data_IF_010212699051
#
_entry.id   IF_010212699051
#
_cell.length_a   1.000
_cell.length_b   1.000
_cell.length_c   1.000
_cell.angle_alpha   90.00
_cell.angle_beta   90.00
_cell.angle_gamma   90.00
#
_symmetry.space_group_name_H-M   'P 1'
#
loop_
_entity.id
_entity.type
_entity.pdbx_description
1 polymer ?
#
# COMPACT_ATOMS: atom_id res chain seq x y z
N UNK A 1 4.61 -12.68 22.81
CA UNK A 1 4.36 -14.72 22.54
C UNK A 1 4.69 -14.67 21.26
N UNK A 2 3.59 -14.35 20.38
CA UNK A 2 3.82 -15.06 18.60
C UNK A 2 4.91 -14.19 17.93
N UNK A 3 4.98 -12.93 18.18
CA UNK A 3 6.49 -11.90 17.57
C UNK A 3 7.59 -12.18 17.99
N UNK A 4 7.71 -12.56 19.29
CA UNK A 4 8.98 -12.94 19.92
C UNK A 4 9.44 -14.51 19.23
N UNK A 5 8.52 -16.12 19.03
CA UNK A 5 8.64 -16.71 17.77
C UNK A 5 9.27 -16.39 16.71
N UNK A 6 8.58 -15.11 16.23
CA UNK A 6 8.38 -15.06 14.96
C UNK A 6 9.64 -14.39 14.84
N UNK A 7 10.69 -13.68 15.67
CA UNK A 7 11.96 -13.20 15.23
C UNK A 7 12.75 -14.02 15.72
N UNK A 8 12.58 -15.17 16.47
CA UNK A 8 13.40 -15.97 16.68
C UNK A 8 13.66 -17.20 15.29
N UNK A 9 12.51 -17.28 14.38
CA UNK A 9 12.63 -17.77 13.24
C UNK A 9 13.28 -17.25 12.08
N UNK A 10 12.75 -16.13 12.12
CA UNK A 10 13.51 -14.91 11.15
C UNK A 10 13.80 -14.02 11.86
N UNK A 11 14.98 -13.65 11.72
CA UNK A 11 15.44 -12.82 12.57
C UNK A 11 16.12 -11.56 11.62
N UNK A 12 15.79 -12.09 10.64
CA UNK A 12 16.28 -11.12 9.16
C UNK A 12 15.38 -10.40 8.51
N UNK A 13 14.34 -10.57 8.98
CA UNK A 13 12.89 -10.12 7.61
C UNK A 13 12.18 -8.84 8.79
N UNK A 14 13.02 -7.78 7.80
CA UNK A 14 12.69 -6.67 8.06
C UNK A 14 11.15 -6.47 8.13
N UNK A 15 10.29 -7.01 6.95
CA UNK A 15 9.23 -7.36 7.02
C UNK A 15 7.55 -6.88 8.53
N UNK A 16 8.79 -7.84 9.14
CA UNK A 16 8.41 -8.97 10.30
C UNK A 16 8.39 -7.29 11.74
N UNK A 17 9.15 -7.18 11.71
CA UNK A 17 9.62 -5.69 12.16
C UNK A 17 8.45 -4.98 12.35
N UNK A 18 8.43 -4.23 10.27
CA UNK A 18 7.91 -3.22 10.05
C UNK A 18 6.19 -3.06 10.52
N UNK A 19 5.59 -4.38 10.46
CA UNK A 19 4.56 -5.24 10.28
C UNK A 19 4.30 -5.05 12.21
N UNK A 20 4.83 -5.55 13.14
CA UNK A 20 5.13 -5.30 14.39
C UNK A 20 4.91 -3.79 14.96
N UNK A 21 5.69 -2.80 14.10
CA UNK A 21 5.60 -1.61 14.38
C UNK A 21 4.47 -0.83 14.03
N UNK A 22 3.80 -1.40 12.81
CA UNK A 22 2.55 -0.72 12.29
C UNK A 22 1.67 -0.97 12.93
N UNK A 23 1.37 -2.39 14.22
CA UNK A 23 0.39 -2.82 15.40
C UNK A 23 0.94 -2.29 16.00
N UNK A 24 1.99 -1.48 17.32
CA UNK A 24 2.25 -0.68 18.25
C UNK A 24 2.03 0.61 17.64
N UNK A 25 2.05 1.39 16.49
CA UNK A 25 1.73 2.65 16.34
C UNK A 25 0.22 2.75 16.02
N UNK A 26 -0.25 1.55 15.93
CA UNK A 26 -1.88 1.57 16.18
C UNK A 26 -2.40 1.84 17.32
N UNK A 27 -1.73 1.20 18.54
CA UNK A 27 -1.82 0.57 19.65
C UNK A 27 -1.42 2.24 20.44
N UNK A 28 -1.20 3.16 20.08
CA UNK A 28 -0.54 4.56 20.32
C UNK A 28 0.79 3.78 21.14
N UNK A 29 1.69 2.84 21.21
CA UNK A 29 2.70 2.40 21.90
C UNK A 29 3.97 2.66 21.59
N UNK A 30 3.82 4.39 21.41
CA UNK A 30 5.09 4.85 20.43
C UNK A 30 6.64 4.72 20.95
N UNK A 31 6.64 4.12 22.14
CA UNK A 31 8.26 3.56 23.37
C UNK A 31 8.35 2.30 22.29
N UNK A 32 7.57 1.56 21.99
CA UNK A 32 7.82 0.10 21.57
C UNK A 32 8.06 0.25 20.08
N UNK A 33 7.39 1.05 19.15
CA UNK A 33 7.61 1.25 17.58
C UNK A 33 9.07 1.99 17.88
N UNK A 34 9.95 2.92 18.43
CA UNK A 34 11.12 3.50 18.72
C UNK A 34 12.14 2.31 18.98
N UNK A 35 11.70 0.96 19.67
CA UNK A 35 12.94 0.28 20.35
C UNK A 35 12.88 -0.98 18.74
N UNK A 36 11.88 -0.95 17.86
CA UNK A 36 11.70 -1.72 17.07
C UNK A 36 12.52 -1.23 15.65
N UNK A 37 12.12 -0.16 15.70
CA UNK A 37 12.88 1.14 14.70
C UNK A 37 14.40 0.72 14.94
N UNK A 38 15.12 0.83 16.35
CA UNK A 38 16.29 0.74 16.68
C UNK A 38 17.05 -0.43 16.47
N UNK A 39 15.93 -1.82 16.91
CA UNK A 39 16.45 -3.16 16.10
C UNK A 39 16.65 -3.05 14.63
N UNK A 40 15.92 -2.64 13.96
CA UNK A 40 15.87 -2.55 12.36
C UNK A 40 17.69 -1.72 11.86
N UNK A 41 17.71 -1.31 12.96
CA UNK A 41 18.98 -0.05 12.74
C UNK A 41 20.18 -1.16 12.95
N UNK A 42 19.80 -1.61 14.16
CA UNK A 42 21.16 -2.62 14.88
C UNK A 42 21.08 -3.81 14.09
N UNK A 43 19.80 -4.85 13.44
CA UNK A 43 20.80 -5.53 12.78
C UNK A 43 21.06 -5.04 11.35
N UNK A 44 20.92 -4.09 10.76
CA UNK A 44 21.28 -3.49 9.42
C UNK A 44 20.46 -3.88 8.41
N UNK A 45 19.04 -3.80 8.93
CA UNK A 45 17.95 -4.57 8.12
C UNK A 45 17.66 -3.55 7.06
N UNK A 46 18.05 -3.20 6.27
CA UNK A 46 17.19 -2.06 5.23
C UNK A 46 15.50 -2.62 5.03
N UNK A 47 15.08 -1.84 4.78
CA UNK A 47 13.29 -1.43 4.08
C UNK A 47 13.63 -2.02 2.67
N UNK A 48 13.12 -3.07 2.54
CA UNK A 48 13.16 -2.96 1.19
C UNK A 48 12.19 -2.35 0.22
N UNK A 49 12.00 -1.18 -0.48
CA UNK A 49 11.34 -0.38 -0.93
C UNK A 49 9.51 -0.75 -1.25
N UNK A 50 8.52 -0.77 -1.11
CA UNK A 50 7.17 -0.58 -1.54
C UNK A 50 7.61 -0.94 -3.30
N UNK A 51 7.51 -1.92 -4.13
CA UNK A 51 6.98 -2.22 -5.50
C UNK A 51 6.12 -2.72 -5.93
N UNK A 52 5.38 -1.83 -7.10
CA UNK A 52 4.25 -2.94 -7.49
C UNK A 52 4.57 -2.83 -9.48
N UNK A 53 4.21 -4.11 -9.67
CA UNK A 53 3.56 -4.08 -11.37
C UNK A 53 2.67 -4.25 -11.77
N UNK A 54 2.61 -3.91 -12.88
CA UNK A 54 1.42 -4.24 -13.68
C UNK A 54 1.78 -4.26 -15.15
N UNK A 55 0.71 -5.39 -15.88
CA UNK A 55 1.48 -5.89 -17.29
C UNK A 55 -0.18 -5.29 -18.00
N UNK A 56 0.20 -4.06 -18.98
CA UNK A 56 -0.47 -3.46 -20.13
C UNK A 56 0.03 -3.79 -21.40
N UNK A 57 -0.72 -4.46 -21.86
CA UNK A 57 -0.67 -4.35 -23.41
C UNK A 57 0.93 -5.36 -23.64
N UNK A 58 0.87 -6.46 -23.04
CA UNK A 58 1.77 -7.41 -22.75
C UNK A 58 3.51 -6.71 -22.69
N UNK A 59 3.40 -5.40 -22.19
CA UNK A 59 4.49 -4.93 -21.46
C UNK A 59 4.43 -4.53 -19.76
N UNK A 60 5.72 -4.90 -19.47
CA UNK A 60 5.65 -4.93 -17.99
C UNK A 60 5.81 -3.29 -17.14
N UNK A 61 5.21 -2.70 -16.48
CA UNK A 61 5.43 -1.42 -15.90
C UNK A 61 5.87 -1.70 -14.34
N UNK A 62 7.01 -1.00 -14.02
CA UNK A 62 6.93 -0.80 -12.32
C UNK A 62 6.62 0.83 -12.11
N UNK A 63 6.25 0.48 -10.44
CA UNK A 63 6.00 1.80 -9.84
C UNK A 63 6.61 1.26 -8.08
N UNK A 64 7.64 2.28 -7.95
CA UNK A 64 8.58 2.27 -6.56
C UNK A 64 7.58 3.13 -5.87
N UNK A 65 7.45 3.45 -4.59
CA UNK A 65 7.00 4.64 -3.96
C UNK A 65 7.66 5.51 -3.85
N UNK A 66 7.61 6.75 -3.93
CA UNK A 66 8.14 8.31 -4.47
C UNK A 66 9.67 8.04 -5.39
N UNK A 67 9.37 7.21 -6.92
CA UNK A 67 9.62 7.39 -7.81
C UNK A 67 9.25 8.00 -8.91
N UNK A 68 9.42 9.29 -9.34
CA UNK A 68 9.22 9.79 -10.36
C UNK A 68 9.38 9.75 -11.72
N UNK A 69 9.54 8.68 -11.99
CA UNK A 69 10.30 8.54 -13.93
C UNK A 69 9.30 8.15 -14.50
N UNK A 70 8.22 7.74 -14.07
CA UNK A 70 7.11 7.27 -15.32
C UNK A 70 6.59 8.59 -15.78
N UNK A 71 6.96 8.94 -17.41
CA UNK A 71 5.91 9.89 -18.07
C UNK A 71 4.75 10.70 -17.77
N UNK A 72 3.67 9.61 -17.16
CA UNK A 72 2.37 10.09 -16.55
C UNK A 72 2.46 10.04 -14.89
N UNK A 73 3.14 10.32 -14.22
CA UNK A 73 3.62 10.58 -12.71
C UNK A 73 2.18 12.14 -12.41
N UNK A 74 2.49 12.81 -13.33
CA UNK A 74 1.76 13.66 -12.57
C UNK A 74 0.31 13.77 -12.76
N UNK A 75 -0.14 13.13 -14.41
CA UNK A 75 -1.41 12.62 -14.33
C UNK A 75 -1.77 11.31 -13.31
N UNK A 76 -1.19 10.93 -13.41
CA UNK A 76 -1.48 9.28 -12.11
C UNK A 76 -1.75 10.03 -11.19
N UNK A 77 -0.79 10.92 -10.12
CA UNK A 77 -1.15 11.77 -8.82
C UNK A 77 -2.77 12.23 -8.92
N UNK A 78 -2.74 12.90 -9.83
CA UNK A 78 -4.09 13.89 -10.04
C UNK A 78 -5.10 12.88 -9.99
N UNK A 79 -5.13 11.79 -10.63
CA UNK A 79 -6.48 10.80 -10.79
C UNK A 79 -6.67 9.94 -8.97
N UNK A 80 -6.00 9.74 -8.26
CA UNK A 80 -5.71 9.48 -7.08
C UNK A 80 -5.85 10.36 -5.87
N UNK A 81 -5.48 11.36 -6.50
CA UNK A 81 -5.94 13.00 -5.59
C UNK A 81 -7.37 13.12 -5.65
N UNK A 82 -8.29 12.98 -6.67
CA UNK A 82 -9.33 12.80 -6.98
C UNK A 82 -10.34 11.66 -6.59
N UNK A 83 -9.60 10.62 -6.52
CA UNK A 83 -10.71 9.79 -6.00
C UNK A 83 -10.55 9.95 -4.29
N UNK A 84 -8.91 10.22 -3.83
CA UNK A 84 -8.78 10.53 -2.25
C UNK A 84 -10.04 11.70 -2.19
N UNK A 85 -10.23 12.59 -2.66
CA UNK A 85 -10.76 13.54 -2.51
C UNK A 85 -12.32 13.47 -2.75
N UNK A 86 -13.09 12.53 -3.56
CA UNK A 86 -14.42 12.19 -3.08
C UNK A 86 -14.48 11.13 -1.87
N UNK A 87 -13.64 10.48 -1.56
CA UNK A 87 -13.47 8.92 -0.36
C UNK A 87 -13.78 10.32 0.75
N UNK A 88 -12.91 11.16 1.02
CA UNK A 88 -13.08 11.86 2.25
C UNK A 88 -14.16 13.04 2.23
N UNK A 89 -15.33 12.90 0.95
CA UNK A 89 -16.15 13.70 1.15
C UNK A 89 -17.17 12.75 1.37
N UNK A 90 -17.43 11.41 1.57
CA UNK A 90 -18.21 10.08 1.96
C UNK A 90 -17.38 10.09 3.00
N UNK A 91 -16.76 10.92 3.93
CA UNK A 91 -16.10 10.47 5.45
C UNK A 91 -14.85 9.16 5.62
N UNK A 92 -14.03 9.20 4.23
CA UNK A 92 -13.15 8.50 4.48
C UNK A 92 -11.53 9.21 4.90
N UNK A 93 -11.17 9.00 6.45
CA UNK A 93 -9.89 9.22 7.21
C UNK A 93 -8.71 8.29 6.46
N UNK A 94 -7.45 8.57 5.64
CA UNK A 94 -6.04 8.08 5.43
C UNK A 94 -5.92 7.68 6.31
N UNK A 95 -5.01 6.34 6.48
CA UNK A 95 -4.32 5.89 7.70
C UNK A 95 -3.10 6.02 7.52
N UNK A 96 -2.63 7.10 8.10
CA UNK A 96 -1.38 7.37 8.38
C UNK A 96 -0.32 6.62 9.62
N UNK A 97 -1.37 5.59 9.95
CA UNK A 97 -0.92 5.54 11.31
C UNK A 97 0.36 3.63 10.84
N UNK A 98 0.50 3.79 9.26
CA UNK A 98 1.43 2.81 8.47
C UNK A 98 2.87 3.73 8.32
N UNK A 99 2.54 5.15 8.30
CA UNK A 99 3.55 5.80 8.52
C UNK A 99 3.96 6.22 9.16
N UNK A 100 5.34 5.07 9.68
CA UNK A 100 6.02 5.42 10.47
C UNK A 100 7.60 6.46 10.43
N UNK A 101 7.33 7.44 9.92
CA UNK A 101 8.03 8.95 9.66
C UNK A 101 7.89 9.63 11.20
N UNK A 102 8.40 10.19 11.79
CA UNK A 102 7.89 11.40 12.69
C UNK A 102 7.54 12.76 12.04
N UNK A 103 6.62 12.95 11.42
CA UNK A 103 6.61 13.69 10.32
C UNK A 103 4.46 14.21 10.20
N UNK A 104 5.27 15.41 9.89
CA UNK A 104 3.41 16.48 10.01
C UNK A 104 2.05 15.31 9.07
N UNK A 105 0.90 15.27 9.44
CA UNK A 105 -0.04 14.42 9.07
C UNK A 105 -0.57 14.88 7.53
N UNK A 106 -0.28 15.88 7.05
CA UNK A 106 -0.02 16.44 5.75
C UNK A 106 0.74 15.46 5.09
N UNK A 107 2.19 15.37 5.40
CA UNK A 107 2.97 15.17 4.77
C UNK A 107 3.00 13.24 4.43
N UNK A 108 2.66 12.63 5.74
CA UNK A 108 2.00 11.16 5.71
C UNK A 108 0.88 11.17 4.98
N UNK A 109 -0.15 12.03 5.13
CA UNK A 109 -0.74 11.72 3.12
C UNK A 109 -0.38 11.65 2.50
N UNK A 110 0.37 12.52 1.87
CA UNK A 110 1.44 13.01 0.77
C UNK A 110 2.00 11.23 0.46
N UNK A 111 2.67 10.95 1.33
CA UNK A 111 3.28 9.52 1.52
C UNK A 111 2.12 9.13 0.89
N UNK A 112 1.38 8.21 1.34
CA UNK A 112 0.32 7.44 1.11
C UNK A 112 -0.27 7.65 -0.01
N UNK A 113 -0.54 9.11 -0.80
CA UNK A 113 -0.45 9.04 -2.05
C UNK A 113 0.11 8.58 -3.04
N UNK A 114 1.36 8.34 -3.02
CA UNK A 114 2.49 8.35 -3.57
C UNK A 114 3.13 6.60 -3.11
N UNK A 115 2.08 5.55 -2.83
CA UNK A 115 1.99 4.19 -2.29
C UNK A 115 1.88 3.63 -4.04
N UNK A 116 2.91 2.82 -4.16
CA UNK A 116 3.16 2.14 -5.58
C UNK A 116 2.19 1.57 -6.52
N UNK A 117 1.11 1.07 -5.29
CA UNK A 117 -0.01 0.17 -5.81
C UNK A 117 -0.92 1.25 -6.15
N UNK A 118 -1.08 2.05 -5.40
CA UNK A 118 -1.95 3.22 -5.74
C UNK A 118 -1.75 3.88 -7.32
N UNK A 119 -0.90 3.97 -7.60
CA UNK A 119 0.12 4.32 -8.69
C UNK A 119 -0.09 3.42 -9.96
N UNK A 120 -0.05 2.29 -9.32
CA UNK A 120 -0.31 1.21 -10.49
C UNK A 120 -1.32 0.85 -10.83
N UNK A 121 -2.63 0.72 -9.89
CA UNK A 121 -4.27 0.72 -9.86
C UNK A 121 -4.16 2.07 -10.97
N UNK A 122 -3.89 3.59 -10.61
CA UNK A 122 -4.33 4.49 -11.62
C UNK A 122 -3.48 4.33 -13.12
N UNK A 123 -2.32 4.02 -13.16
CA UNK A 123 -1.62 3.34 -14.42
C UNK A 123 -2.65 2.41 -15.06
N UNK A 124 -3.46 1.22 -14.39
CA UNK A 124 -3.97 0.45 -15.25
C UNK A 124 -5.48 1.28 -15.95
N UNK A 125 -6.22 1.93 -14.75
CA UNK A 125 -6.99 2.79 -14.84
C UNK A 125 -6.72 3.75 -16.44
N UNK A 126 -5.82 4.14 -16.41
CA UNK A 126 -5.29 4.82 -17.91
C UNK A 126 -5.12 3.93 -18.90
N UNK A 127 -4.90 3.13 -18.83
CA UNK A 127 -4.02 2.44 -19.49
C UNK A 127 -5.21 1.19 -20.61
N UNK A 128 -5.88 0.64 -19.50
CA UNK A 128 -6.59 -0.51 -20.12
C UNK A 128 -8.35 -0.06 -20.45
N UNK A 129 -8.75 -0.65 -21.43
CA UNK A 129 -9.82 -0.93 -21.73
C UNK A 129 -11.07 -0.91 -20.19
N UNK A 130 -12.26 -0.43 -20.54
CA UNK A 130 -13.64 -0.22 -19.81
C UNK A 130 -13.82 -1.94 -19.79
N UNK A 131 -13.91 -2.72 -18.85
CA UNK A 131 -14.10 -3.86 -18.29
C UNK A 131 -13.12 -4.90 -18.39
N UNK A 132 -11.41 -4.23 -18.96
CA UNK A 132 -10.73 -5.41 -18.64
C UNK A 132 -10.02 -5.03 -17.03
N UNK A 133 -9.65 -6.69 -16.70
CA UNK A 133 -9.32 -6.71 -15.24
C UNK A 133 -7.94 -6.24 -15.12
N UNK A 134 -7.46 -4.69 -13.91
CA UNK A 134 -6.32 -4.41 -13.75
C UNK A 134 -5.76 -5.82 -12.96
N UNK A 135 -4.43 -6.06 -13.30
CA UNK A 135 -3.95 -6.96 -12.45
C UNK A 135 -2.38 -6.80 -11.52
N UNK A 136 -2.52 -6.66 -10.68
CA UNK A 136 -0.87 -6.03 -10.18
C UNK A 136 -0.36 -6.67 -8.98
N UNK A 137 0.81 -7.29 -9.45
CA UNK A 137 1.61 -7.87 -8.17
C UNK A 137 2.49 -6.71 -7.07
N UNK A 138 2.84 -7.29 -6.34
CA UNK A 138 2.97 -6.00 -4.88
C UNK A 138 4.15 -7.28 -4.64
N UNK A 139 5.77 -6.28 -4.03
CA UNK A 139 6.38 -7.13 -3.17
C UNK A 139 6.16 -7.26 -2.36
N UNK A 140 5.19 -6.69 -0.99
CA UNK A 140 5.33 -5.99 -0.07
C UNK A 140 3.69 -6.58 0.29
N UNK A 141 3.40 -7.26 2.02
CA UNK A 141 1.66 -6.28 2.35
C UNK A 141 1.01 -5.44 1.65
N UNK A 142 -0.30 -5.43 1.14
CA UNK A 142 -0.89 -4.57 0.67
C UNK A 142 -1.29 -3.82 2.76
N UNK A 143 -1.21 -2.44 2.60
CA UNK A 143 -1.50 -1.81 3.86
C UNK A 143 -2.76 -1.31 3.42
N UNK A 144 -3.45 -0.97 4.53
CA UNK A 144 -4.90 -0.93 4.69
C UNK A 144 -5.29 -0.37 4.37
N UNK A 145 -4.62 1.29 3.92
CA UNK A 145 -5.19 2.51 3.34
C UNK A 145 -5.26 2.18 2.15
N UNK A 146 -3.92 1.48 1.26
CA UNK A 146 -4.14 1.01 -0.41
C UNK A 146 -5.30 0.11 -0.67
N UNK A 147 -5.15 -0.77 0.33
CA UNK A 147 -6.97 -1.47 0.44
C UNK A 147 -8.28 -0.80 0.30
N UNK A 148 -8.08 -0.28 0.68
CA UNK A 148 -9.69 1.13 1.52
C UNK A 148 -9.82 1.56 -0.08
N UNK A 149 -8.44 2.74 -0.29
CA UNK A 149 -8.59 2.99 -1.66
C UNK A 149 -8.98 2.22 -2.67
N UNK A 150 -8.12 1.12 -2.81
CA UNK A 150 -8.56 0.10 -4.18
C UNK A 150 -10.22 -0.32 -3.80
N UNK A 151 -10.60 -0.58 -3.21
CA UNK A 151 -12.31 -0.76 -2.69
C UNK A 151 -12.84 0.05 -3.37
N UNK A 152 -12.74 1.47 -2.84
CA UNK A 152 -13.79 2.07 -3.51
C UNK A 152 -13.24 2.98 -5.04
N UNK A 153 -12.12 2.96 -5.47
CA UNK A 153 -12.03 2.57 -6.74
C UNK A 153 -12.37 1.86 -7.61
N UNK A 154 -12.70 0.42 -7.29
CA UNK A 154 -12.89 -0.48 -7.85
C UNK A 154 -14.97 -0.42 -7.80
N UNK A 155 -15.89 0.11 -7.21
CA UNK A 155 -16.39 0.50 -6.79
C UNK A 155 -17.36 1.68 -7.86
N UNK A 156 -16.53 2.54 -8.09
CA UNK A 156 -16.66 3.73 -7.95
C UNK A 156 -16.44 4.00 -10.08
N UNK A 157 -15.18 3.16 -10.65
CA UNK A 157 -14.98 2.52 -11.79
C UNK A 157 -15.96 2.02 -12.37
N UNK A 158 -16.21 0.66 -11.45
CA UNK A 158 -17.07 -0.66 -11.99
C UNK A 158 -16.55 -1.29 -12.85
N UNK A 159 -14.88 -1.04 -12.13
CA UNK A 159 -13.75 -2.16 -12.21
C UNK A 159 -13.25 -3.30 -11.59
N UNK A 160 -12.97 -4.30 -11.82
CA UNK A 160 -12.52 -5.37 -11.59
C UNK A 160 -10.66 -5.24 -11.04
N UNK A 161 -10.30 -4.98 -9.79
CA UNK A 161 -8.63 -4.92 -9.28
C UNK A 161 -8.90 -6.43 -9.05
N UNK A 162 -7.49 -6.72 -9.19
CA UNK A 162 -6.84 -8.03 -8.48
C UNK A 162 -5.12 -7.69 -8.26
N UNK A 163 -5.40 -7.48 -6.74
CA UNK A 163 -3.58 -7.37 -6.40
C UNK A 163 -2.91 -8.75 -5.86
N UNK A 164 -1.96 -9.05 -6.18
CA UNK A 164 -1.53 -10.28 -5.46
C UNK A 164 -0.33 -9.51 -5.17
N UNK A 165 -0.32 -9.73 -3.92
CA UNK A 165 0.63 -9.15 -1.85
C UNK A 165 1.81 -10.68 -1.99
N UNK A 166 2.59 -10.69 -1.14
CA UNK A 166 3.32 -11.71 -0.57
C UNK A 166 2.73 -12.64 -0.11
N UNK A 167 1.63 -12.47 0.89
CA UNK A 167 0.81 -13.20 1.31
C UNK A 167 -0.63 -14.16 0.51
N UNK A 168 -1.31 -13.45 -0.06
CA UNK A 168 -2.32 -13.78 -1.08
C UNK A 168 -2.59 -12.92 -1.85
N UNK A 169 -3.99 -12.79 -2.80
CA UNK A 169 -4.16 -12.34 -3.74
C UNK A 169 -5.63 -11.94 -3.32
N UNK A 170 -5.72 -10.41 -3.49
CA UNK A 170 -6.70 -9.65 -3.05
C UNK A 170 -7.94 -9.16 -4.36
N UNK A 171 -8.84 -9.37 -4.70
CA UNK A 171 -9.60 -9.43 -5.76
C UNK A 171 -10.61 -8.49 -5.37
N UNK A 172 -10.77 -7.32 -5.79
CA UNK A 172 -11.52 -6.21 -5.32
C UNK A 172 -12.77 -6.22 -6.51
N UNK A 173 -13.94 -5.88 -5.80
CA UNK A 173 -15.18 -5.61 -7.25
C UNK A 173 -16.18 -5.44 -6.33
N UNK A 174 -16.79 -4.28 -7.20
CA UNK A 174 -17.63 -3.73 -6.76
C UNK A 174 -17.63 -3.22 -5.11
N UNK A 175 -16.70 -2.65 -4.48
CA UNK A 175 -16.37 -1.97 -3.49
C UNK A 175 -15.65 -2.92 -2.39
N UNK A 176 -15.95 -4.63 -2.55
CA UNK A 176 -15.57 -5.36 -1.35
C UNK A 176 -13.83 -5.86 -2.18
N UNK A 177 -13.80 -6.86 -1.30
CA UNK A 177 -12.65 -7.50 -1.67
C UNK A 177 -12.82 -9.10 -1.19
N UNK A 178 -12.12 -9.87 -1.57
CA UNK A 178 -12.27 -11.27 -1.61
C UNK A 178 -11.76 -11.66 -0.19
N UNK A 179 -10.57 -11.10 0.22
CA UNK A 179 -10.27 -11.06 1.91
C UNK A 179 -11.18 -10.77 2.79
N UNK A 180 -12.36 -10.54 2.52
CA UNK A 180 -13.47 -9.70 3.72
C UNK A 180 -12.86 -8.98 4.64
N UNK A 181 -11.87 -7.84 4.69
CA UNK A 181 -11.49 -6.93 5.00
C UNK A 181 -10.44 -7.58 6.28
N UNK A 182 -10.11 -9.22 5.85
CA UNK A 182 -9.17 -9.90 6.73
C UNK A 182 -7.62 -10.59 6.29
N UNK A 183 -6.98 -9.70 6.12
CA UNK A 183 -5.48 -10.14 5.96
C UNK A 183 -4.43 -9.68 6.90
#
# INVERSE_FOLDING_TARGET
MACSHLFDLEPRNAGNYVLLADIYARAKLQNQVDVLKELLEEHALEKVPGCSWIEVKKKLYSFVSVDNKNPQMEELQALIGEFVTQMKSEGYVPDTGSVLYDIEEEEKERILLGHSEKLAVAFGLINTGRGEVIRITKNLRLCEDCHSVTKFISKFTEREIVVRDVNRFHQFRDGVCSCRDYW
#
